data_IF_641766382730
#
_entry.id   IF_641766382730
#
_cell.length_a   1.000
_cell.length_b   1.000
_cell.length_c   1.000
_cell.angle_alpha   90.00
_cell.angle_beta   90.00
_cell.angle_gamma   90.00
#
_symmetry.space_group_name_H-M   'P 1'
#
loop_
_entity.id
_entity.type
_entity.pdbx_description
1 polymer ?
#
# COMPACT_ATOMS: atom_id res chain seq x y z
N UNK A 1 22.80 -8.29 17.66
CA UNK A 1 21.50 -7.62 16.96
C UNK A 1 21.02 -5.91 17.54
N UNK A 2 21.27 -5.12 16.19
CA UNK A 2 21.00 -4.04 16.38
C UNK A 2 19.60 -3.76 16.65
N UNK A 3 19.35 -2.93 18.50
CA UNK A 3 18.56 -2.49 18.65
C UNK A 3 17.55 -0.91 17.42
N UNK A 4 16.18 -1.16 17.67
CA UNK A 4 16.00 -0.04 16.73
C UNK A 4 15.82 1.28 17.57
N UNK A 5 17.05 2.56 16.98
CA UNK A 5 17.24 3.31 17.20
C UNK A 5 15.62 4.19 17.77
N UNK A 6 15.26 4.86 18.73
CA UNK A 6 14.11 5.83 19.26
C UNK A 6 14.34 6.77 18.08
N UNK A 7 13.24 7.43 17.91
CA UNK A 7 12.72 8.78 16.90
C UNK A 7 13.36 9.60 17.91
N UNK A 8 14.17 10.64 17.50
CA UNK A 8 14.35 11.61 17.63
C UNK A 8 15.47 12.53 17.41
N UNK A 9 16.61 13.16 18.37
CA UNK A 9 17.66 13.91 18.21
C UNK A 9 18.87 12.96 18.75
N UNK A 10 20.09 12.42 18.45
CA UNK A 10 21.24 11.79 19.00
C UNK A 10 22.00 11.37 18.95
N UNK A 11 22.76 12.33 20.14
CA UNK A 11 24.12 13.27 20.14
C UNK A 11 25.46 12.26 20.03
N UNK A 12 26.14 11.74 19.06
CA UNK A 12 27.40 10.73 18.91
C UNK A 12 28.79 11.28 19.23
N UNK A 13 29.38 11.27 20.42
CA UNK A 13 30.48 11.74 20.16
C UNK A 13 31.55 10.42 19.87
N UNK A 14 32.60 11.02 19.01
CA UNK A 14 33.26 10.08 18.13
C UNK A 14 34.61 10.80 19.14
N UNK A 15 35.22 9.76 19.74
CA UNK A 15 36.73 10.25 19.94
C UNK A 15 37.99 9.48 19.10
N UNK A 16 39.34 10.40 18.87
CA UNK A 16 40.25 9.62 18.21
C UNK A 16 41.17 9.62 19.27
N UNK A 17 42.18 8.90 19.96
CA UNK A 17 43.83 9.01 20.20
C UNK A 17 44.60 8.08 19.89
N UNK A 18 45.63 9.03 19.76
CA UNK A 18 47.27 8.59 19.34
C UNK A 18 48.10 8.13 20.43
N UNK A 19 47.28 7.99 21.94
CA UNK A 19 48.12 8.06 23.12
C UNK A 19 48.74 9.20 23.40
N UNK A 20 48.73 10.10 23.12
CA UNK A 20 49.34 11.37 23.11
C UNK A 20 47.93 12.36 23.50
N UNK A 21 47.44 12.49 21.98
CA UNK A 21 46.57 13.05 21.83
C UNK A 21 45.09 13.32 21.50
N UNK A 22 44.27 13.62 21.98
CA UNK A 22 42.87 13.29 21.73
C UNK A 22 41.86 14.35 20.93
N UNK A 23 41.49 14.08 19.77
CA UNK A 23 40.08 14.56 19.46
C UNK A 23 39.20 14.23 19.28
N UNK A 24 37.95 15.02 19.51
CA UNK A 24 36.66 14.62 19.81
C UNK A 24 35.70 15.54 18.88
N UNK A 25 34.40 14.82 18.24
CA UNK A 25 33.95 15.53 17.47
C UNK A 25 32.12 15.10 17.81
N UNK A 26 31.52 15.72 17.78
CA UNK A 26 30.31 15.27 17.68
C UNK A 26 28.66 15.34 16.69
N UNK A 27 28.54 14.75 16.40
CA UNK A 27 27.22 14.22 15.62
C UNK A 27 26.15 14.37 15.61
N UNK A 28 25.32 15.01 15.38
CA UNK A 28 23.73 15.08 15.47
C UNK A 28 23.64 14.70 14.35
N UNK A 29 22.60 13.05 14.92
CA UNK A 29 21.71 12.08 14.31
C UNK A 29 20.18 12.45 14.43
N UNK A 30 19.90 12.69 13.80
CA UNK A 30 18.33 12.91 14.04
C UNK A 30 17.62 11.62 12.94
N UNK A 31 17.10 10.93 14.32
CA UNK A 31 15.85 9.68 13.64
C UNK A 31 14.74 10.53 13.58
N UNK A 32 14.32 10.20 12.26
CA UNK A 32 12.75 10.38 11.69
C UNK A 32 11.95 9.20 11.85
N UNK A 33 10.82 9.40 12.22
CA UNK A 33 9.40 8.35 12.06
C UNK A 33 8.84 8.76 11.04
N UNK A 34 8.25 7.64 9.98
CA UNK A 34 7.43 8.25 8.66
C UNK A 34 6.33 6.92 9.27
N UNK A 35 5.16 7.46 8.34
CA UNK A 35 3.91 6.36 7.97
C UNK A 35 4.33 5.46 7.20
N UNK A 36 3.45 4.28 6.77
CA UNK A 36 3.77 3.12 5.49
C UNK A 36 2.44 2.93 5.68
N UNK A 37 1.94 3.30 4.63
CA UNK A 37 0.33 3.30 4.66
C UNK A 37 0.22 2.06 3.21
N UNK A 38 -0.58 1.46 3.53
CA UNK A 38 -0.52 0.03 2.38
C UNK A 38 -2.55 -0.15 2.63
N UNK A 39 -2.80 -0.53 1.41
CA UNK A 39 -4.34 -1.16 1.52
C UNK A 39 -4.01 -2.86 1.53
N UNK A 40 -4.32 -2.96 2.49
CA UNK A 40 -3.99 -4.99 3.42
C UNK A 40 -4.46 -5.73 2.40
N UNK A 41 -6.16 -5.48 1.94
CA UNK A 41 -7.13 -6.07 1.64
C UNK A 41 -8.43 -5.66 1.18
N UNK A 42 -9.20 -5.90 0.23
CA UNK A 42 -10.15 -5.52 -0.06
C UNK A 42 -11.69 -6.64 -0.05
N UNK A 43 -12.54 -6.09 -0.07
CA UNK A 43 -14.06 -6.59 -0.22
C UNK A 43 -15.02 -6.07 -0.82
N UNK A 44 -15.46 -6.48 -1.68
CA UNK A 44 -16.82 -6.41 -2.96
C UNK A 44 -18.53 -7.15 -1.66
N UNK A 45 -19.41 -6.20 -1.30
CA UNK A 45 -20.37 -6.38 -0.78
C UNK A 45 -21.40 -6.12 -1.15
N UNK A 46 -22.71 -6.98 -1.39
CA UNK A 46 -23.97 -6.34 -1.99
C UNK A 46 -24.72 -6.37 -0.72
N UNK A 47 -25.85 -5.27 -0.17
CA UNK A 47 -26.57 -5.34 1.07
C UNK A 47 -26.03 -6.01 2.01
N UNK A 48 -24.31 -5.58 2.61
CA UNK A 48 -23.72 -5.80 3.92
C UNK A 48 -23.20 -7.67 3.76
N UNK A 49 -23.24 -8.53 2.32
CA UNK A 49 -23.03 -9.25 2.71
C UNK A 49 -21.89 -9.40 1.67
N UNK A 50 -20.97 -10.01 1.57
CA UNK A 50 -19.56 -10.51 0.98
C UNK A 50 -19.77 -11.07 -0.97
N UNK A 51 -20.09 -10.65 -2.03
CA UNK A 51 -20.38 -10.24 -3.25
C UNK A 51 -20.30 -11.92 -3.55
N UNK A 52 -20.83 -12.87 -3.81
CA UNK A 52 -20.71 -14.43 -4.81
C UNK A 52 -20.44 -13.82 -6.25
N UNK A 53 -21.48 -13.06 -6.67
CA UNK A 53 -21.58 -12.71 -8.12
C UNK A 53 -22.23 -11.40 -8.11
N UNK A 54 -21.37 -11.06 -9.56
CA UNK A 54 -22.18 -9.78 -9.42
C UNK A 54 -22.99 -9.16 -11.17
N UNK A 55 -23.90 -8.41 -11.25
CA UNK A 55 -24.61 -7.69 -12.32
C UNK A 55 -24.63 -6.71 -12.62
N UNK A 56 -24.35 -5.86 -13.76
CA UNK A 56 -25.15 -4.64 -14.28
C UNK A 56 -25.92 -4.10 -13.49
N UNK A 57 -26.09 -3.36 -12.53
CA UNK A 57 -26.94 -2.47 -12.12
C UNK A 57 -27.29 -2.15 -10.62
N UNK A 58 -26.59 -3.45 -10.40
CA UNK A 58 -25.85 -3.75 -8.63
C UNK A 58 -25.22 -2.51 -8.31
N UNK A 59 -25.33 -2.46 -6.78
CA UNK A 59 -25.05 -1.30 -5.86
C UNK A 59 -24.00 -2.21 -5.14
N UNK A 60 -23.11 -1.81 -5.42
CA UNK A 60 -21.72 -3.00 -4.49
C UNK A 60 -21.22 -1.27 -3.71
N UNK A 61 -20.76 -2.11 -2.40
CA UNK A 61 -19.83 -1.74 -1.65
C UNK A 61 -18.42 -1.68 -1.72
N UNK A 62 -17.43 -1.38 -2.04
CA UNK A 62 -16.14 -1.77 -2.25
C UNK A 62 -15.20 -1.17 -0.81
N UNK A 63 -14.97 -2.08 -0.19
CA UNK A 63 -14.13 -2.04 0.96
C UNK A 63 -12.55 -2.03 0.85
N UNK A 64 -11.88 -0.87 1.03
CA UNK A 64 -10.48 -1.33 1.82
C UNK A 64 -9.96 -1.34 3.04
N UNK A 65 -9.31 -2.32 3.13
CA UNK A 65 -8.58 -2.21 4.71
C UNK A 65 -7.44 -1.90 4.22
N UNK A 66 -7.33 -0.28 5.20
CA UNK A 66 -6.20 0.36 5.40
C UNK A 66 -5.22 0.11 6.38
N UNK A 67 -4.24 -0.43 6.30
CA UNK A 67 -3.42 -0.39 7.32
C UNK A 67 -2.11 0.68 7.29
N UNK A 68 -1.77 1.42 8.29
CA UNK A 68 -0.89 1.79 8.82
C UNK A 68 0.50 1.05 9.64
N UNK A 69 1.63 0.43 8.57
CA UNK A 69 2.43 0.17 9.16
C UNK A 69 3.74 0.51 9.59
N UNK A 70 3.73 1.70 9.39
CA UNK A 70 4.36 2.35 9.75
C UNK A 70 4.97 2.46 11.02
N UNK A 71 5.94 4.23 11.61
CA UNK A 71 6.15 4.19 13.13
C UNK A 71 5.82 5.54 13.26
N UNK A 72 4.95 6.04 12.65
CA UNK A 72 4.07 7.55 12.62
C UNK A 72 2.63 7.56 12.31
N UNK A 73 2.19 8.63 12.73
CA UNK A 73 0.73 8.31 12.90
C UNK A 73 0.54 9.34 11.19
N UNK A 74 -0.34 8.67 10.62
CA UNK A 74 -0.94 9.34 9.37
C UNK A 74 -1.73 10.25 9.90
N UNK A 75 -2.26 11.50 8.94
CA UNK A 75 -3.25 12.49 9.25
C UNK A 75 -3.61 12.74 8.14
N UNK A 76 -5.38 13.27 8.07
CA UNK A 76 -5.98 13.20 6.59
C UNK A 76 -5.72 12.03 5.44
N UNK A 77 -5.55 11.02 5.36
CA UNK A 77 -5.37 9.90 4.67
C UNK A 77 -6.41 10.32 3.85
N UNK A 78 -6.40 10.55 2.70
CA UNK A 78 -7.16 10.81 1.31
C UNK A 78 -7.30 9.56 0.75
N UNK A 79 -8.19 8.63 0.32
CA UNK A 79 -8.32 7.60 -0.54
C UNK A 79 -9.41 7.78 -2.06
N UNK A 80 -9.11 7.06 -2.73
CA UNK A 80 -10.15 7.46 -3.91
C UNK A 80 -10.35 5.73 -4.30
N UNK A 81 -11.94 5.31 -4.90
CA UNK A 81 -12.35 4.14 -5.45
C UNK A 81 -12.03 4.44 -6.83
N UNK A 82 -11.77 3.37 -7.85
CA UNK A 82 -12.02 3.31 -9.14
C UNK A 82 -12.56 2.12 -9.55
N UNK A 83 -13.66 2.30 -10.71
CA UNK A 83 -14.17 1.04 -11.51
C UNK A 83 -13.29 1.28 -12.91
N UNK A 84 -12.95 0.12 -13.26
CA UNK A 84 -12.37 0.08 -14.47
C UNK A 84 -11.31 1.24 -15.22
N UNK A 85 -10.61 2.11 -13.91
CA UNK A 85 -9.77 3.06 -14.13
C UNK A 85 -10.23 4.46 -14.10
N UNK A 86 -11.97 4.71 -13.94
CA UNK A 86 -12.22 5.50 -13.36
C UNK A 86 -12.66 5.90 -12.35
N UNK A 87 -12.63 7.10 -11.79
CA UNK A 87 -12.81 7.92 -10.83
C UNK A 87 -14.37 7.51 -9.78
N UNK A 88 -14.98 7.05 -9.10
CA UNK A 88 -16.15 6.96 -8.81
C UNK A 88 -16.49 6.74 -7.57
N UNK A 89 -15.58 6.99 -6.23
CA UNK A 89 -16.16 7.59 -5.12
C UNK A 89 -14.22 8.10 -4.39
N UNK A 90 -14.87 9.00 -3.75
CA UNK A 90 -13.48 9.58 -2.71
C UNK A 90 -13.98 9.60 -1.30
N UNK A 91 -12.80 9.36 -0.37
CA UNK A 91 -13.36 9.99 1.13
C UNK A 91 -11.73 10.12 1.93
N UNK A 92 -11.92 10.34 3.20
CA UNK A 92 -10.64 10.85 4.06
C UNK A 92 -10.98 10.21 5.52
N UNK A 93 -9.35 8.77 5.63
CA UNK A 93 -9.57 8.84 7.00
C UNK A 93 -8.26 9.93 7.90
N UNK A 94 -9.45 10.16 8.56
CA UNK A 94 -8.51 11.34 9.71
C UNK A 94 -7.73 11.42 10.17
N UNK A 95 -7.66 9.66 10.91
CA UNK A 95 -6.23 9.98 11.39
C UNK A 95 -5.86 8.36 10.99
N UNK A 96 -4.86 7.69 11.20
CA UNK A 96 -4.66 6.14 11.43
C UNK A 96 -2.92 5.99 11.89
N UNK A 97 -3.23 5.79 13.29
CA UNK A 97 -1.85 4.95 14.20
C UNK A 97 -1.18 3.89 13.80
N UNK A 98 0.21 4.17 13.89
CA UNK A 98 1.23 3.64 14.18
C UNK A 98 0.89 1.67 14.26
N UNK A 99 0.71 0.84 13.08
CA UNK A 99 -0.05 -0.45 13.18
C UNK A 99 -1.64 -0.61 13.23
N UNK A 100 -1.90 0.71 13.22
CA UNK A 100 -3.86 1.23 12.65
C UNK A 100 -3.87 0.37 11.92
N UNK A 101 -5.41 -0.29 11.85
CA UNK A 101 -6.42 -0.32 10.64
C UNK A 101 -7.63 0.62 10.35
N UNK A 102 -8.11 0.56 9.41
CA UNK A 102 -9.27 1.51 8.66
C UNK A 102 -10.08 1.24 7.47
N UNK A 103 -10.36 1.64 6.99
CA UNK A 103 -11.86 1.48 6.02
C UNK A 103 -11.75 2.24 5.07
N UNK A 104 -12.08 2.17 3.99
CA UNK A 104 -11.79 3.19 2.70
C UNK A 104 -13.19 2.51 2.23
N UNK A 105 -14.45 2.89 2.35
CA UNK A 105 -15.67 2.28 1.44
C UNK A 105 -16.19 3.52 0.41
N UNK A 106 -16.66 2.95 -0.57
CA UNK A 106 -16.75 3.65 -1.70
C UNK A 106 -18.49 3.18 -1.92
N UNK A 107 -20.08 3.22 -1.86
CA UNK A 107 -21.20 2.77 -2.65
C UNK A 107 -20.71 2.91 -4.35
N UNK A 108 -20.73 1.84 -4.99
CA UNK A 108 -20.86 2.13 -6.55
C UNK A 108 -21.92 1.27 -7.00
N UNK A 109 -22.89 2.30 -7.80
CA UNK A 109 -23.55 1.60 -9.18
C UNK A 109 -22.92 1.03 -10.42
N UNK A 110 -23.15 -0.51 -10.29
CA UNK A 110 -22.11 -0.96 -11.13
C UNK A 110 -22.61 -0.87 -12.62
N UNK A 111 -21.79 -0.51 -13.58
CA UNK A 111 -22.35 0.00 -14.68
C UNK A 111 -21.02 -0.20 -16.12
N UNK A 112 -20.98 -1.42 -15.83
CA UNK A 112 -19.69 -1.74 -16.88
C UNK A 112 -19.89 -2.82 -18.06
N UNK A 113 -19.18 -2.37 -19.39
CA UNK A 113 -19.43 -2.84 -20.40
C UNK A 113 -18.70 -4.09 -20.95
N UNK A 114 -17.59 -4.43 -20.03
CA UNK A 114 -17.07 -5.85 -19.66
C UNK A 114 -17.58 -6.77 -18.94
N UNK A 115 -17.31 -8.11 -19.38
CA UNK A 115 -17.64 -9.05 -18.68
C UNK A 115 -17.02 -9.51 -16.76
N UNK A 116 -16.19 -8.54 -16.52
CA UNK A 116 -14.76 -8.29 -15.90
C UNK A 116 -15.04 -6.53 -15.47
N UNK A 117 -15.08 -6.76 -14.25
CA UNK A 117 -14.84 -5.52 -13.22
C UNK A 117 -13.86 -5.10 -12.38
N UNK A 118 -12.57 -4.29 -12.42
CA UNK A 118 -11.41 -4.40 -11.84
C UNK A 118 -11.64 -3.05 -10.69
N UNK A 119 -12.19 -3.54 -9.52
CA UNK A 119 -12.21 -2.32 -8.58
C UNK A 119 -10.57 -2.43 -7.87
N UNK A 120 -10.26 -0.53 -7.60
CA UNK A 120 -9.50 -0.11 -7.08
C UNK A 120 -9.73 1.04 -6.10
N UNK A 121 -8.73 0.72 -4.77
CA UNK A 121 -8.57 1.68 -4.15
C UNK A 121 -7.12 2.41 -3.99
N UNK A 122 -6.73 3.24 -4.24
CA UNK A 122 -5.75 4.24 -4.47
C UNK A 122 -5.75 5.02 -2.69
N UNK A 123 -4.88 4.96 -1.68
CA UNK A 123 -4.20 5.70 -0.54
C UNK A 123 -3.48 6.76 -0.77
N UNK A 124 -3.64 7.75 -0.32
CA UNK A 124 -2.72 8.73 -0.76
C UNK A 124 -2.33 9.53 -2.34
N UNK A 125 -3.04 9.14 -3.03
CA UNK A 125 -2.72 9.08 -4.65
C UNK A 125 -2.09 10.40 -5.21
N UNK A 126 -2.56 11.56 -4.23
CA UNK A 126 -1.62 13.06 -4.58
C UNK A 126 -0.13 12.67 -3.96
N UNK A 127 0.28 11.93 -3.48
CA UNK A 127 1.45 12.02 -2.26
C UNK A 127 1.91 13.04 -0.93
N UNK A 128 0.66 13.43 -0.68
CA UNK A 128 0.66 14.57 0.25
C UNK A 128 1.31 13.82 1.35
N UNK A 129 1.04 13.06 2.03
CA UNK A 129 2.09 12.25 2.81
C UNK A 129 3.16 11.56 2.65
N UNK A 130 4.61 12.11 3.34
CA UNK A 130 5.82 11.24 3.03
C UNK A 130 5.83 9.99 3.77
N UNK A 131 6.08 9.07 3.12
CA UNK A 131 5.70 7.79 3.86
C UNK A 131 7.39 6.96 4.05
N UNK A 132 7.08 5.88 4.24
CA UNK A 132 8.75 4.78 3.81
C UNK A 132 8.68 4.20 2.73
N UNK A 133 7.59 3.77 2.35
CA UNK A 133 7.07 3.07 1.08
C UNK A 133 6.05 3.49 0.08
N UNK A 134 5.94 4.33 -0.68
CA UNK A 134 5.10 5.07 -1.68
C UNK A 134 4.72 3.77 -2.72
N UNK A 135 5.19 2.82 -2.92
CA UNK A 135 4.74 1.72 -4.08
C UNK A 135 3.55 0.69 -3.36
N UNK A 136 2.97 1.12 -2.42
CA UNK A 136 2.43 -0.17 -1.43
C UNK A 136 0.39 0.38 -1.26
N UNK A 137 0.09 1.64 -1.82
CA UNK A 137 -0.91 2.75 -1.87
C UNK A 137 -1.97 1.64 -2.17
N UNK A 138 -2.05 0.38 -3.48
CA UNK A 138 -2.87 0.91 -4.02
C UNK A 138 -3.23 -0.78 -4.25
N UNK A 139 -4.51 -0.99 -3.98
CA UNK A 139 -4.90 -2.04 -3.55
C UNK A 139 -6.02 -2.55 -5.14
N UNK A 140 -6.00 -3.38 -5.35
CA UNK A 140 -7.01 -4.17 -6.89
C UNK A 140 -7.76 -5.59 -6.52
N UNK A 141 -8.75 -5.52 -7.27
CA UNK A 141 -9.67 -6.83 -7.25
C UNK A 141 -10.51 -7.06 -8.41
N UNK A 142 -10.05 -8.06 -9.76
CA UNK A 142 -10.85 -8.26 -10.35
C UNK A 142 -12.33 -9.07 -9.97
N UNK A 143 -13.49 -8.51 -10.61
CA UNK A 143 -15.13 -9.36 -10.53
C UNK A 143 -15.22 -10.04 -11.23
N UNK A 144 -15.85 -11.15 -11.58
CA UNK A 144 -16.36 -11.14 -13.09
C UNK A 144 -18.07 -10.56 -12.52
N UNK A 145 -18.03 -10.55 -14.18
CA UNK A 145 -19.59 -10.05 -14.19
C UNK A 145 -20.74 -10.64 -14.95
N UNK A 146 -21.94 -11.74 -14.05
CA UNK A 146 -22.49 -11.84 -15.17
C UNK A 146 -23.56 -12.08 -15.61
N UNK A 147 -24.27 -12.14 -17.00
CA UNK A 147 -25.17 -11.19 -17.74
C UNK A 147 -26.39 -11.19 -17.12
N UNK A 148 -27.26 -10.04 -17.38
CA UNK A 148 -28.52 -9.68 -16.70
C UNK A 148 -29.71 -10.83 -16.89
N UNK A 149 -29.75 -11.70 -15.91
CA UNK A 149 -30.91 -12.42 -16.20
C UNK A 149 -30.79 -13.83 -16.60
N UNK A 150 -29.20 -14.46 -16.67
CA UNK A 150 -29.25 -15.71 -16.17
C UNK A 150 -29.38 -15.79 -14.61
N UNK A 151 -30.54 -16.34 -13.76
CA UNK A 151 -30.92 -16.23 -12.73
C UNK A 151 -30.63 -18.39 -12.85
N UNK A 152 -30.39 -18.40 -11.47
CA UNK A 152 -29.66 -20.04 -11.84
C UNK A 152 -30.82 -21.00 -12.53
N UNK A 153 -30.42 -21.56 -13.91
CA UNK A 153 -30.87 -22.66 -14.28
C UNK A 153 -30.79 -23.63 -13.33
N UNK A 154 -31.96 -24.00 -12.37
CA UNK A 154 -32.13 -25.36 -11.99
C UNK A 154 -31.76 -26.71 -12.35
N UNK A 155 -30.34 -26.58 -12.23
CA UNK A 155 -29.82 -27.82 -12.76
C UNK A 155 -28.48 -28.24 -12.94
N UNK A 156 -27.49 -27.28 -12.31
CA UNK A 156 -26.16 -28.00 -12.69
C UNK A 156 -25.27 -26.97 -11.60
N UNK A 157 -24.77 -27.54 -9.94
CA UNK A 157 -23.91 -27.24 -9.19
C UNK A 157 -22.84 -27.15 -10.05
N UNK A 158 -22.26 -26.65 -10.48
CA UNK A 158 -20.66 -26.59 -11.00
C UNK A 158 -20.19 -25.28 -9.90
N UNK A 159 -19.46 -25.74 -9.30
CA UNK A 159 -18.68 -25.08 -8.21
C UNK A 159 -17.87 -23.77 -9.11
N UNK A 160 -17.96 -22.69 -9.09
CA UNK A 160 -17.09 -21.71 -9.82
C UNK A 160 -16.14 -21.28 -8.80
N UNK A 161 -15.09 -21.69 -8.52
CA UNK A 161 -14.08 -21.54 -7.56
C UNK A 161 -13.48 -20.03 -8.47
N UNK A 162 -14.04 -18.66 -7.65
CA UNK A 162 -13.63 -17.84 -7.66
C UNK A 162 -12.06 -17.72 -6.83
N UNK A 163 -11.03 -17.48 -7.99
CA UNK A 163 -10.00 -17.72 -7.55
C UNK A 163 -9.48 -16.03 -7.48
N UNK A 164 -9.80 -15.75 -6.69
CA UNK A 164 -9.19 -14.54 -5.60
C UNK A 164 -8.00 -14.30 -5.95
N UNK A 165 -7.45 -13.75 -7.22
CA UNK A 165 -5.81 -12.94 -7.12
C UNK A 165 -5.82 -12.06 -6.87
N UNK A 166 -5.37 -11.70 -5.39
CA UNK A 166 -4.68 -10.82 -4.91
C UNK A 166 -3.07 -10.81 -5.57
N UNK A 167 -3.34 -9.74 -6.50
CA UNK A 167 -2.18 -8.97 -7.00
C UNK A 167 -1.75 -8.04 -6.59
N UNK A 168 -1.22 -8.05 -5.33
CA UNK A 168 -0.19 -7.31 -4.54
C UNK A 168 1.19 -7.69 -4.20
N UNK A 169 1.81 -8.55 -5.48
CA UNK A 169 3.32 -8.82 -5.15
C UNK A 169 3.89 -8.67 -6.34
N UNK A 170 3.59 -8.23 -7.42
CA UNK A 170 4.98 -8.25 -8.36
C UNK A 170 5.50 -7.35 -8.63
N UNK A 171 5.37 -5.78 -8.44
CA UNK A 171 6.24 -4.67 -8.19
C UNK A 171 7.38 -4.26 -7.51
N UNK A 172 7.65 -5.11 -6.01
CA UNK A 172 8.86 -5.06 -5.20
C UNK A 172 9.73 -5.85 -5.63
N UNK A 173 9.87 -6.40 -6.98
CA UNK A 173 11.05 -7.71 -6.84
C UNK A 173 11.82 -7.19 -8.53
N UNK A 174 11.47 -5.95 -8.95
CA UNK A 174 11.96 -5.28 -10.22
C UNK A 174 13.24 -4.66 -9.84
N UNK A 175 12.93 -3.70 -8.73
CA UNK A 175 14.00 -2.62 -8.51
C UNK A 175 14.88 -2.92 -7.38
N UNK A 176 15.21 -4.29 -7.40
CA UNK A 176 16.18 -4.64 -6.54
C UNK A 176 17.38 -5.38 -7.25
N UNK A 177 17.43 -5.14 -8.97
CA UNK A 177 18.86 -5.75 -9.97
C UNK A 177 18.91 -4.80 -10.30
N UNK A 178 19.39 -3.07 -10.16
CA UNK A 178 19.78 -2.30 -11.27
C UNK A 178 20.68 -1.82 -9.54
N UNK A 179 21.27 -1.87 -8.54
CA UNK A 179 22.50 -1.37 -7.94
C UNK A 179 23.59 -0.93 -9.24
N UNK A 180 24.14 0.26 -9.44
CA UNK A 180 25.16 0.73 -10.45
C UNK A 180 26.28 0.19 -9.30
N UNK A 181 27.39 -1.11 -10.33
CA UNK A 181 28.66 -1.37 -9.43
C UNK A 181 29.16 -0.07 -9.54
N UNK A 182 29.80 0.57 -8.88
CA UNK A 182 30.55 1.77 -8.47
C UNK A 182 31.84 1.15 -8.81
N UNK A 183 32.50 2.12 -9.16
CA UNK A 183 33.88 2.04 -9.64
C UNK A 183 35.12 2.59 -8.66
N UNK A 184 36.02 0.89 -8.84
CA UNK A 184 36.94 0.56 -8.17
C UNK A 184 37.90 1.98 -8.05
N UNK A 185 38.32 2.87 -7.01
CA UNK A 185 39.46 3.78 -7.39
C UNK A 185 40.68 2.81 -7.52
N UNK A 186 41.77 2.88 -8.05
CA UNK A 186 42.60 2.60 -8.21
C UNK A 186 43.77 3.43 -7.70
N UNK A 187 44.45 3.02 -6.61
CA UNK A 187 45.52 3.99 -5.75
C UNK A 187 46.62 3.79 -6.27
N UNK A 188 47.24 4.76 -7.51
CA UNK A 188 48.56 5.21 -8.07
C UNK A 188 49.34 5.24 -6.99
N UNK A 189 50.49 3.94 -6.09
CA UNK A 189 51.38 4.82 -5.34
C UNK A 189 52.42 5.27 -6.18
N UNK A 190 52.90 6.85 -5.46
CA UNK A 190 53.83 7.22 -6.49
C UNK A 190 55.32 6.49 -5.78
N UNK A 191 56.04 6.49 -6.50
CA UNK A 191 57.85 6.77 -5.39
C UNK A 191 57.77 7.72 -5.83
#
# INVERSE_FOLDING_TARGET
ILQPVETGEHLLTISVTDGNSMITRDVLIIVTSKPDLLVESMEIRIGGLQADDLENGDVVEVIGFIRNQGRATAQNVSFYCMLDGILVGTGEISELDPGGLSMATCDIQLIVPSEVAIFTVEIDGTNSIEETTEGNNVGSVEFPIGEPGTGPDDGNAGSAIVAISIVAILFSLAAFQMSPKSPKKEFQRRK
#
